data_IF_538688685638
#
_entry.id   IF_538688685638
#
_cell.length_a   1.000
_cell.length_b   1.000
_cell.length_c   1.000
_cell.angle_alpha   90.00
_cell.angle_beta   90.00
_cell.angle_gamma   90.00
#
_symmetry.space_group_name_H-M   'P 1'
#
loop_
_entity.id
_entity.type
_entity.pdbx_description
1 polymer ?
#
# COMPACT_ATOMS: atom_id res chain seq x y z
N UNK A 1 -7.65 5.95 -9.38
CA UNK A 1 -9.21 6.61 -9.86
C UNK A 1 -9.70 6.86 -8.62
N UNK A 2 -9.95 8.54 -8.38
CA UNK A 2 -10.66 8.33 -7.39
C UNK A 2 -12.13 7.83 -6.93
N UNK A 3 -12.26 8.55 -5.33
CA UNK A 3 -13.86 7.41 -4.74
C UNK A 3 -14.84 8.23 -5.91
N UNK A 4 -14.67 9.77 -5.75
CA UNK A 4 -15.84 10.58 -6.39
C UNK A 4 -16.29 9.70 -8.29
N UNK A 5 -15.09 9.65 -9.21
CA UNK A 5 -15.15 9.01 -10.56
C UNK A 5 -15.88 7.92 -9.91
N UNK A 6 -15.79 6.37 -9.19
CA UNK A 6 -16.70 5.21 -8.83
C UNK A 6 -17.58 5.52 -8.38
N UNK A 7 -17.98 6.63 -7.64
CA UNK A 7 -19.39 7.31 -6.74
C UNK A 7 -20.17 7.34 -8.47
N UNK A 8 -20.00 8.01 -9.26
CA UNK A 8 -20.54 8.33 -10.58
C UNK A 8 -20.74 7.06 -11.47
N UNK A 9 -19.78 6.74 -11.82
CA UNK A 9 -19.85 5.38 -12.54
C UNK A 9 -21.02 4.09 -12.11
N UNK A 10 -20.90 3.99 -11.13
CA UNK A 10 -21.75 3.04 -10.35
C UNK A 10 -23.00 3.61 -9.90
N UNK A 11 -23.63 5.00 -9.72
CA UNK A 11 -24.48 5.56 -8.93
C UNK A 11 -24.46 5.65 -7.50
N UNK A 12 -23.33 5.18 -6.92
CA UNK A 12 -23.83 4.89 -5.79
C UNK A 12 -23.26 6.14 -4.58
N UNK A 13 -23.88 6.06 -3.42
CA UNK A 13 -23.26 7.18 -2.80
C UNK A 13 -21.96 6.83 -2.28
N UNK A 14 -20.77 8.49 -2.06
CA UNK A 14 -19.66 7.88 -2.09
C UNK A 14 -19.62 7.24 -0.32
N UNK A 15 -20.70 7.29 0.63
CA UNK A 15 -20.13 6.48 2.02
C UNK A 15 -20.27 4.72 1.94
N UNK A 16 -21.66 4.79 0.68
CA UNK A 16 -21.80 3.56 0.16
C UNK A 16 -20.60 3.00 -0.11
N UNK A 17 -19.63 3.30 -1.15
CA UNK A 17 -19.26 2.88 -1.64
C UNK A 17 -17.68 2.88 -0.85
N UNK A 18 -17.58 3.55 -0.03
CA UNK A 18 -16.77 3.73 0.35
C UNK A 18 -16.46 2.27 1.56
N UNK A 19 -17.36 2.39 1.94
CA UNK A 19 -18.10 0.96 2.94
C UNK A 19 -17.53 -0.36 2.66
N UNK A 20 -18.05 -0.56 1.17
CA UNK A 20 -18.22 -1.32 0.48
C UNK A 20 -16.58 -1.92 -0.28
N UNK A 21 -15.80 -0.78 -0.30
CA UNK A 21 -14.51 -0.76 -0.92
C UNK A 21 -13.40 -1.61 0.72
N UNK A 22 -14.01 -1.00 1.33
CA UNK A 22 -13.39 -1.04 3.35
C UNK A 22 -13.58 -2.28 2.83
N UNK A 23 -14.90 -3.28 2.79
CA UNK A 23 -15.17 -4.53 3.14
C UNK A 23 -14.91 -5.91 2.26
N UNK A 24 -14.35 -5.09 0.96
CA UNK A 24 -13.52 -6.16 0.06
C UNK A 24 -12.09 -5.76 0.42
N UNK A 25 -11.31 -5.20 0.39
CA UNK A 25 -10.62 -4.75 1.35
C UNK A 25 -10.02 -5.45 2.12
N UNK A 26 -11.09 -5.62 3.37
CA UNK A 26 -10.70 -6.60 4.37
C UNK A 26 -10.94 -8.01 4.17
N UNK A 27 -11.73 -8.67 3.25
CA UNK A 27 -11.57 -9.90 2.63
C UNK A 27 -10.75 -10.27 1.74
N UNK A 28 -9.86 -9.54 0.43
CA UNK A 28 -9.05 -9.78 -0.10
C UNK A 28 -7.69 -9.73 0.98
N UNK A 29 -7.48 -8.94 2.10
CA UNK A 29 -6.88 -9.04 3.32
C UNK A 29 -6.86 -10.20 3.77
N UNK A 30 -7.32 -10.80 4.24
CA UNK A 30 -7.77 -12.31 4.95
C UNK A 30 -7.83 -13.24 3.15
N UNK A 31 -8.13 -13.48 2.06
CA UNK A 31 -7.65 -14.39 1.30
C UNK A 31 -6.36 -14.06 1.26
N UNK A 32 -5.81 -13.28 0.91
CA UNK A 32 -4.21 -13.34 0.82
C UNK A 32 -3.33 -13.61 1.88
N UNK A 33 -3.71 -13.40 3.09
CA UNK A 33 -2.77 -13.90 4.44
C UNK A 33 -2.25 -15.74 3.93
N UNK A 34 -2.88 -16.03 3.30
CA UNK A 34 -2.51 -17.72 3.27
C UNK A 34 -2.15 -18.12 2.16
N UNK A 35 -2.09 -16.53 0.94
CA UNK A 35 -1.48 -17.11 -0.22
C UNK A 35 -0.23 -16.65 -0.74
N UNK A 36 0.67 -17.80 -0.38
CA UNK A 36 2.12 -17.50 0.15
C UNK A 36 2.73 -16.57 -1.05
N UNK A 37 2.45 -16.12 -2.68
CA UNK A 37 2.95 -15.13 -3.23
C UNK A 37 2.39 -14.06 -3.48
N UNK A 38 1.47 -13.37 -2.41
CA UNK A 38 1.21 -12.52 -1.84
C UNK A 38 1.51 -11.69 -0.52
N UNK A 39 2.43 -12.82 0.13
CA UNK A 39 2.71 -12.58 1.15
C UNK A 39 3.96 -11.11 1.31
N UNK A 40 3.61 -10.17 2.02
CA UNK A 40 3.97 -9.15 2.15
C UNK A 40 5.79 -9.19 3.48
N UNK A 41 6.81 -9.09 2.58
CA UNK A 41 7.97 -9.55 3.30
C UNK A 41 8.83 -8.61 3.58
N UNK A 42 9.32 -8.26 4.50
CA UNK A 42 10.24 -6.97 4.55
C UNK A 42 12.16 -7.35 4.42
N UNK A 43 12.61 -6.76 4.04
CA UNK A 43 13.60 -7.21 3.46
C UNK A 43 14.81 -7.34 5.00
N UNK A 44 15.93 -7.86 5.61
CA UNK A 44 16.68 -7.65 6.71
C UNK A 44 16.85 -6.07 6.56
N UNK A 45 17.20 -5.81 8.34
CA UNK A 45 17.27 -4.43 8.56
C UNK A 45 19.15 -4.35 7.67
N UNK A 46 19.94 -4.91 7.68
CA UNK A 46 21.29 -4.99 7.22
C UNK A 46 20.81 -4.43 5.54
N UNK A 47 20.16 -5.42 5.13
CA UNK A 47 19.38 -5.09 3.27
C UNK A 47 18.73 -4.27 3.26
N UNK A 48 17.79 -4.02 3.95
CA UNK A 48 17.11 -2.17 3.59
C UNK A 48 18.60 -1.20 3.70
N UNK A 49 19.07 -0.95 4.52
CA UNK A 49 20.55 0.12 4.62
C UNK A 49 21.06 -0.22 3.06
N UNK A 50 21.04 -1.69 2.80
CA UNK A 50 22.12 -1.79 1.38
C UNK A 50 20.70 -1.08 0.47
N UNK A 51 19.74 -1.25 0.29
CA UNK A 51 18.55 -0.79 -0.49
C UNK A 51 18.50 0.35 -0.24
N UNK A 52 18.50 1.11 0.50
CA UNK A 52 18.22 2.70 1.04
C UNK A 52 19.84 4.00 0.50
N UNK A 53 20.59 2.76 0.63
CA UNK A 53 21.55 3.36 -0.64
C UNK A 53 21.67 3.43 -2.03
N UNK A 54 21.25 2.22 -2.24
CA UNK A 54 20.77 2.21 -3.69
C UNK A 54 19.74 3.24 -4.11
N UNK A 55 18.58 3.65 -3.78
CA UNK A 55 18.01 4.54 -3.47
C UNK A 55 18.43 5.67 -3.72
N UNK A 56 19.06 5.71 -2.17
CA UNK A 56 20.22 7.26 -2.45
C UNK A 56 21.06 7.85 -3.99
N UNK A 57 21.92 6.35 -4.14
CA UNK A 57 22.61 7.03 -4.76
C UNK A 57 21.84 7.53 -6.47
N UNK A 58 20.54 6.77 -6.87
CA UNK A 58 19.65 7.31 -7.98
C UNK A 58 18.84 8.49 -7.70
N UNK A 59 18.41 8.79 -6.73
CA UNK A 59 17.53 9.56 -5.83
C UNK A 59 18.39 10.60 -4.51
N UNK A 60 19.32 11.28 -4.86
CA UNK A 60 20.01 12.42 -3.50
C UNK A 60 19.04 12.58 -2.52
N UNK A 61 18.04 13.29 -2.86
CA UNK A 61 17.17 13.77 -1.82
C UNK A 61 16.44 13.28 -0.68
N UNK A 62 16.60 11.65 -1.79
CA UNK A 62 15.58 10.30 -0.53
C UNK A 62 16.63 9.80 0.32
N UNK A 63 16.84 10.23 1.38
CA UNK A 63 17.72 9.61 2.25
C UNK A 63 17.27 8.72 3.32
N UNK A 64 17.35 7.69 3.38
CA UNK A 64 17.08 6.49 4.54
C UNK A 64 15.72 5.69 4.04
N UNK A 65 15.69 5.80 2.77
CA UNK A 65 14.26 4.98 2.17
C UNK A 65 15.11 3.98 1.44
N UNK A 66 14.56 2.52 1.31
CA UNK A 66 15.14 1.63 0.90
C UNK A 66 13.55 1.02 -0.05
N UNK A 67 12.53 1.84 0.01
CA UNK A 67 11.38 1.35 -1.28
C UNK A 67 9.94 2.16 -0.80
N UNK A 68 9.26 2.21 -1.85
CA UNK A 68 7.86 2.88 -1.47
C UNK A 68 6.46 1.85 -1.57
N UNK A 69 5.70 1.98 -0.73
CA UNK A 69 4.89 1.52 -1.33
C UNK A 69 3.59 2.71 -1.58
N UNK A 70 3.35 2.14 -3.20
CA UNK A 70 2.25 3.19 -3.79
C UNK A 70 1.22 2.23 -3.40
N UNK A 71 0.40 2.91 -2.68
CA UNK A 71 -0.95 2.71 -1.79
C UNK A 71 -1.56 3.27 -1.22
N UNK A 72 -2.66 3.10 -0.51
CA UNK A 72 -3.50 4.12 0.94
C UNK A 72 -2.13 3.82 1.77
N UNK A 73 -2.01 5.46 1.72
CA UNK A 73 -1.44 6.10 3.16
C UNK A 73 -2.27 5.37 4.74
N UNK A 74 -1.76 4.32 4.75
CA UNK A 74 -1.82 3.42 6.18
C UNK A 74 -0.86 4.44 7.30
N UNK A 75 -1.56 4.93 8.28
CA UNK A 75 -0.88 5.17 9.45
C UNK A 75 -0.13 4.57 10.23
N UNK A 76 1.29 4.70 10.07
CA UNK A 76 2.20 4.34 11.04
C UNK A 76 1.89 4.18 12.41
N UNK A 77 1.07 2.87 12.84
CA UNK A 77 1.14 3.43 14.54
C UNK A 77 2.30 3.04 15.02
N UNK A 78 3.02 4.17 15.73
CA UNK A 78 4.25 4.14 16.96
C UNK A 78 3.74 3.16 18.41
#
# INVERSE_FOLDING_TARGET
>A
MELSSLSMLFAVPPSTLARTLRRVEEALSKTLEKYSPARISWPSPSHQVELAKLVEAREPLLKHTFGFIDGKNFKVNT
#
